data_IF_505785336825
#
_entry.id   IF_505785336825
#
_cell.length_a   1.000
_cell.length_b   1.000
_cell.length_c   1.000
_cell.angle_alpha   90.00
_cell.angle_beta   90.00
_cell.angle_gamma   90.00
#
_symmetry.space_group_name_H-M   'P 1'
#
loop_
_entity.id
_entity.type
_entity.pdbx_description
1 polymer ?
#
# COMPACT_ATOMS: atom_id res chain seq x y z
N UNK A 1 10.32 -0.86 14.36
CA UNK A 1 10.63 -2.70 14.41
C UNK A 1 10.21 -3.08 13.29
N UNK A 2 10.90 -4.08 12.94
CA UNK A 2 10.96 -4.54 11.78
C UNK A 2 11.09 -6.29 12.27
N UNK A 3 11.24 -7.01 13.10
CA UNK A 3 11.11 -8.01 13.62
C UNK A 3 10.03 -8.25 14.83
N UNK A 4 8.53 -8.12 14.29
CA UNK A 4 7.34 -8.18 15.19
C UNK A 4 7.31 -9.43 15.40
N UNK A 5 7.69 -10.80 14.92
CA UNK A 5 7.51 -12.00 15.60
C UNK A 5 8.82 -11.95 16.72
N UNK A 6 9.82 -11.56 16.76
CA UNK A 6 10.60 -11.31 17.97
C UNK A 6 10.47 -10.70 18.96
N UNK A 7 9.20 -10.04 19.19
CA UNK A 7 8.35 -8.87 20.16
C UNK A 7 7.86 -9.19 21.02
N UNK A 8 8.38 -8.62 22.58
CA UNK A 8 7.92 -9.15 23.76
C UNK A 8 6.47 -8.43 23.63
N UNK A 9 6.17 -7.29 22.65
CA UNK A 9 4.34 -6.53 22.51
C UNK A 9 3.97 -7.39 21.31
N UNK A 10 2.63 -7.56 21.66
CA UNK A 10 1.57 -8.33 20.73
C UNK A 10 1.27 -6.83 19.74
N UNK A 11 0.88 -7.04 18.57
CA UNK A 11 0.78 -6.60 17.50
C UNK A 11 -1.11 -6.69 17.08
N UNK A 12 -2.06 -6.26 17.51
CA UNK A 12 -3.39 -6.53 17.16
C UNK A 12 -3.87 -5.32 16.10
N UNK A 13 -2.72 -4.66 15.01
CA UNK A 13 -2.71 -3.95 13.62
C UNK A 13 -2.90 -4.96 12.52
N UNK A 14 -3.51 -4.97 11.14
CA UNK A 14 -3.27 -5.68 10.23
C UNK A 14 -2.05 -6.05 10.12
N UNK A 15 -1.97 -7.16 9.52
CA UNK A 15 -1.04 -8.25 9.28
C UNK A 15 -0.72 -8.75 7.58
N UNK A 16 0.40 -9.18 6.85
CA UNK A 16 0.34 -9.31 6.04
C UNK A 16 0.50 -8.20 4.42
N UNK A 17 0.24 -8.75 3.07
CA UNK A 17 0.59 -7.45 2.17
C UNK A 17 -0.74 -6.15 2.40
N UNK A 18 -0.38 -5.02 1.59
CA UNK A 18 -1.23 -3.94 1.04
C UNK A 18 -1.52 -4.54 0.07
N UNK A 19 -3.10 -5.41 -0.28
CA UNK A 19 -3.64 -5.86 -1.30
C UNK A 19 -4.77 -5.25 -1.32
N UNK A 20 -5.55 -5.59 -2.62
CA UNK A 20 -6.81 -5.01 -2.93
C UNK A 20 -8.00 -5.30 -1.73
N UNK A 21 -7.95 -6.96 -1.05
CA UNK A 21 -8.58 -7.20 -0.28
C UNK A 21 -8.39 -6.36 1.30
N UNK A 22 -6.89 -5.93 1.59
CA UNK A 22 -7.26 -5.05 3.45
C UNK A 22 -7.57 -4.11 2.48
N UNK A 23 -7.30 -3.22 1.62
CA UNK A 23 -8.03 -1.61 1.32
C UNK A 23 -9.94 -1.82 1.20
N UNK A 24 -10.56 -2.89 0.90
CA UNK A 24 -11.62 -3.00 0.65
C UNK A 24 -12.48 -3.63 2.46
N UNK A 25 -11.60 -3.37 3.04
CA UNK A 25 -12.21 -3.54 4.21
C UNK A 25 -12.15 -2.03 5.31
N UNK A 26 -11.33 -1.38 4.46
CA UNK A 26 -11.30 0.19 5.09
C UNK A 26 -11.86 1.51 3.92
N UNK A 27 -11.79 0.47 2.62
CA UNK A 27 -12.48 1.89 1.73
C UNK A 27 -13.38 1.03 1.13
N UNK A 28 -14.76 1.28 0.87
CA UNK A 28 -15.64 1.01 0.15
C UNK A 28 -15.28 1.04 -1.20
N UNK A 29 -14.92 2.41 -1.88
CA UNK A 29 -14.90 2.60 -3.31
C UNK A 29 -13.73 2.85 -3.45
N UNK A 30 -12.85 2.43 -4.03
CA UNK A 30 -11.43 2.31 -4.23
C UNK A 30 -10.74 3.51 -5.43
N UNK A 31 -12.01 3.53 -6.14
CA UNK A 31 -11.64 5.08 -7.24
C UNK A 31 -12.00 6.15 -6.82
N UNK A 32 -12.64 6.13 -5.66
CA UNK A 32 -12.42 7.72 -5.30
C UNK A 32 -11.83 8.45 -4.59
N UNK A 33 -10.45 7.65 -3.71
CA UNK A 33 -9.53 7.91 -3.27
C UNK A 33 -8.39 8.69 -4.06
N UNK A 34 -7.15 9.74 -3.73
CA UNK A 34 -6.06 10.07 -4.17
C UNK A 34 -5.47 9.46 -3.08
N UNK A 35 -4.51 8.51 -3.84
CA UNK A 35 -3.28 7.77 -2.87
C UNK A 35 -1.87 8.26 -3.43
N UNK A 36 -1.14 8.56 -2.26
CA UNK A 36 0.10 8.80 -1.90
C UNK A 36 1.04 7.29 -1.91
N UNK A 37 2.12 7.22 -2.43
CA UNK A 37 2.89 5.99 -2.22
C UNK A 37 4.29 6.65 -1.94
N UNK A 38 5.02 5.82 -1.50
CA UNK A 38 6.38 6.52 -1.40
C UNK A 38 7.18 5.12 -0.07
N UNK A 39 8.37 4.42 -0.87
CA UNK A 39 9.21 3.59 -0.32
C UNK A 39 10.01 3.04 -1.45
N UNK A 40 10.44 1.76 -1.22
CA UNK A 40 11.48 1.13 -2.10
C UNK A 40 10.87 0.92 -3.91
N UNK A 41 11.59 1.60 -4.76
CA UNK A 41 11.06 1.69 -5.89
C UNK A 41 9.87 0.13 -6.56
N UNK A 42 10.66 -1.12 -5.77
CA UNK A 42 9.57 -2.19 -5.95
C UNK A 42 8.26 -2.32 -5.42
N UNK A 43 8.00 -1.53 -4.24
CA UNK A 43 7.05 -1.18 -3.81
C UNK A 43 6.48 -0.80 -4.25
N UNK A 44 6.89 0.48 -4.81
CA UNK A 44 6.35 1.79 -5.25
C UNK A 44 5.57 1.12 -6.91
N UNK A 45 5.99 0.30 -7.62
CA UNK A 45 5.78 0.03 -8.41
C UNK A 45 4.75 -1.29 -8.55
N UNK A 46 4.78 -1.91 -7.44
CA UNK A 46 3.76 -3.11 -6.96
C UNK A 46 2.48 -2.50 -6.58
N UNK A 47 2.71 -1.34 -5.70
CA UNK A 47 1.17 -0.79 -5.00
C UNK A 47 0.92 0.16 -6.57
N UNK A 48 0.87 0.50 -7.23
CA UNK A 48 0.39 1.48 -8.34
C UNK A 48 -0.25 0.14 -9.15
N UNK A 49 0.25 -1.01 -9.72
CA UNK A 49 0.47 -1.78 -10.55
C UNK A 49 -1.17 -2.32 -9.80
N UNK A 50 -1.41 -2.73 -8.80
CA UNK A 50 -2.45 -3.31 -7.46
C UNK A 50 -3.62 -2.58 -7.45
N UNK A 51 -3.29 -1.05 -7.47
CA UNK A 51 -4.35 -0.13 -7.38
C UNK A 51 -5.45 0.16 -8.53
N UNK A 52 -4.40 0.39 -9.97
CA UNK A 52 -4.85 0.12 -11.19
C UNK A 52 -5.83 -1.30 -11.46
N UNK A 53 -5.12 -2.55 -11.45
CA UNK A 53 -5.65 -3.54 -11.68
C UNK A 53 -7.00 -3.12 -10.37
N UNK A 54 -7.01 -2.49 -9.33
CA UNK A 54 -8.41 -2.48 -8.43
C UNK A 54 -9.72 -1.48 -9.25
N UNK A 55 -8.95 -1.17 -10.10
CA UNK A 55 -10.12 -0.09 -10.98
C UNK A 55 -10.03 1.44 -10.48
N UNK A 56 -8.71 1.86 -10.02
CA UNK A 56 -8.36 3.06 -9.45
C UNK A 56 -7.86 3.75 -11.07
N UNK A 57 -8.30 5.10 -11.02
CA UNK A 57 -7.46 5.93 -12.07
C UNK A 57 -6.00 6.30 -11.91
N UNK A 58 -5.14 5.96 -13.02
CA UNK A 58 -3.96 6.26 -12.28
C UNK A 58 -3.60 7.71 -12.21
N UNK A 59 -3.96 8.64 -12.80
CA UNK A 59 -4.19 10.26 -12.50
C UNK A 59 -4.57 10.57 -11.01
N UNK A 60 -5.20 9.61 -9.95
CA UNK A 60 -5.35 9.34 -8.71
C UNK A 60 -4.29 8.79 -7.99
N UNK A 61 -3.57 8.44 -8.73
CA UNK A 61 -1.79 7.81 -8.16
C UNK A 61 -0.71 8.56 -7.90
N UNK A 62 -0.49 9.43 -6.78
CA UNK A 62 0.84 10.24 -6.72
C UNK A 62 1.89 9.07 -5.83
N UNK A 63 2.92 9.17 -7.40
CA UNK A 63 4.00 8.83 -6.91
C UNK A 63 5.06 9.69 -6.05
N UNK A 64 6.42 9.19 -5.16
CA UNK A 64 7.00 9.76 -4.77
C UNK A 64 8.69 8.96 -5.87
N UNK A 65 9.31 9.47 -7.03
CA UNK A 65 9.93 9.25 -7.49
C UNK A 65 11.74 9.23 -6.37
N UNK A 66 11.68 8.24 -5.55
CA UNK A 66 13.18 8.33 -5.00
C UNK A 66 14.10 6.87 -5.86
N UNK A 67 15.02 7.44 -6.68
CA UNK A 67 15.59 6.32 -7.46
C UNK A 67 16.90 6.05 -6.77
N UNK A 68 17.26 6.44 -5.59
CA UNK A 68 18.45 6.34 -5.33
C UNK A 68 17.90 5.66 -3.44
N UNK A 69 17.79 4.47 -2.98
CA UNK A 69 17.87 3.57 -1.56
C UNK A 69 18.80 2.59 -1.88
#
# INVERSE_FOLDING_TARGET
MTKIAHSSKKWDGERGHIDKTMLKKYINDLSKPIYYISGPATMVATMRSRLNGAGVNDDNIRTEEFSGY
#
